data_IF_993123083349
#
_entry.id   IF_993123083349
#
_cell.length_a   1.000
_cell.length_b   1.000
_cell.length_c   1.000
_cell.angle_alpha   90.00
_cell.angle_beta   90.00
_cell.angle_gamma   90.00
#
_symmetry.space_group_name_H-M   'P 1'
#
loop_
_entity.id
_entity.type
_entity.pdbx_description
1 polymer ?
#
# COMPACT_ATOMS: atom_id res chain seq x y z
N UNK A 1 4.37 -8.14 -3.26
CA UNK A 1 4.36 -8.98 -1.91
C UNK A 1 3.92 -9.59 -1.88
N UNK A 2 4.21 -11.37 -1.43
CA UNK A 2 3.33 -12.32 -0.83
C UNK A 2 3.69 -12.79 0.26
N UNK A 3 2.40 -13.26 0.78
CA UNK A 3 2.49 -13.72 1.87
C UNK A 3 3.31 -15.56 2.31
N UNK A 4 2.76 -15.76 0.97
CA UNK A 4 3.52 -17.30 0.72
C UNK A 4 3.98 -17.60 -1.03
N UNK A 5 5.18 -18.23 -1.06
CA UNK A 5 5.64 -18.54 -2.03
C UNK A 5 6.10 -20.37 -2.24
N UNK A 6 5.54 -20.62 -3.42
CA UNK A 6 5.97 -22.18 -3.77
C UNK A 6 7.02 -21.73 -4.83
N UNK A 7 8.48 -22.68 -4.80
CA UNK A 7 9.54 -22.66 -5.48
C UNK A 7 10.11 -24.03 -5.42
N UNK A 8 10.37 -24.24 -6.91
CA UNK A 8 11.66 -25.42 -6.33
C UNK A 8 12.96 -25.48 -5.67
N UNK A 9 13.12 -26.14 -5.03
CA UNK A 9 14.15 -26.27 -4.29
C UNK A 9 15.35 -26.17 -4.94
N UNK A 10 15.82 -26.90 -6.20
CA UNK A 10 16.61 -26.16 -7.22
C UNK A 10 16.99 -24.97 -7.33
N UNK A 11 15.75 -24.35 -7.58
CA UNK A 11 15.39 -22.71 -8.35
C UNK A 11 16.04 -22.05 -6.57
N UNK A 12 15.24 -22.39 -5.86
CA UNK A 12 15.37 -22.02 -4.72
C UNK A 12 16.94 -21.34 -4.32
N UNK A 13 18.10 -22.62 -4.27
CA UNK A 13 18.82 -22.80 -4.12
C UNK A 13 19.86 -21.94 -4.88
N UNK A 14 19.84 -21.69 -6.12
CA UNK A 14 20.12 -20.99 -7.20
C UNK A 14 19.98 -19.73 -6.96
N UNK A 15 19.20 -19.04 -6.29
CA UNK A 15 18.90 -18.02 -6.41
C UNK A 15 19.63 -17.10 -4.66
N UNK A 16 19.76 -18.02 -3.96
CA UNK A 16 20.90 -17.71 -2.93
C UNK A 16 20.10 -17.54 -1.71
N UNK A 17 19.15 -18.20 -1.55
CA UNK A 17 17.76 -18.47 -0.55
C UNK A 17 18.08 -16.95 -0.09
N UNK A 18 17.08 -17.31 1.23
CA UNK A 18 17.06 -15.78 2.01
C UNK A 18 17.70 -15.54 2.60
N UNK A 19 19.00 -16.25 2.66
CA UNK A 19 20.33 -15.69 3.33
C UNK A 19 20.96 -14.40 2.47
N UNK A 20 20.59 -14.69 1.47
CA UNK A 20 21.36 -13.61 0.33
C UNK A 20 20.24 -12.12 0.39
N UNK A 21 18.93 -11.90 0.88
CA UNK A 21 17.95 -10.99 0.79
C UNK A 21 17.65 -10.70 2.80
N UNK A 22 18.52 -11.03 3.81
CA UNK A 22 18.24 -11.12 4.71
C UNK A 22 18.14 -9.27 5.54
N UNK A 23 19.04 -8.68 4.80
CA UNK A 23 19.37 -7.07 4.49
C UNK A 23 18.03 -6.21 4.29
N UNK A 24 17.32 -6.79 3.54
CA UNK A 24 15.98 -6.13 2.69
C UNK A 24 14.68 -5.82 3.66
N UNK A 25 14.35 -4.74 3.56
CA UNK A 25 12.98 -4.23 4.27
C UNK A 25 11.43 -5.42 4.05
N UNK A 26 11.71 -5.62 2.30
CA UNK A 26 11.17 -6.42 1.87
C UNK A 26 11.39 -7.75 0.97
N UNK A 27 11.58 -8.30 1.85
CA UNK A 27 12.62 -10.24 1.78
C UNK A 27 11.60 -10.54 0.66
N UNK A 28 10.74 -10.43 0.73
CA UNK A 28 9.65 -11.10 -0.48
C UNK A 28 9.85 -10.94 -1.79
N UNK A 29 10.21 -9.31 -1.89
CA UNK A 29 10.19 -8.81 -2.86
C UNK A 29 11.38 -8.39 -3.96
N UNK A 30 12.60 -8.65 -2.69
CA UNK A 30 13.76 -9.11 -3.28
C UNK A 30 14.03 -10.09 -4.01
N UNK A 31 13.64 -10.97 -3.09
CA UNK A 31 13.53 -12.78 -3.20
C UNK A 31 12.83 -12.97 -5.07
N UNK A 32 11.71 -12.35 -4.95
CA UNK A 32 10.99 -12.65 -6.24
C UNK A 32 11.61 -11.65 -7.29
N UNK A 33 12.20 -11.01 -7.02
CA UNK A 33 13.59 -9.86 -7.99
C UNK A 33 14.36 -11.01 -8.57
N UNK A 34 15.47 -11.30 -7.58
CA UNK A 34 16.65 -12.43 -7.65
C UNK A 34 15.90 -13.65 -9.00
N UNK A 35 15.08 -14.40 -8.45
CA UNK A 35 14.30 -14.97 -9.07
C UNK A 35 14.37 -14.63 -10.81
N UNK A 36 13.50 -13.85 -11.23
CA UNK A 36 13.41 -12.91 -12.18
C UNK A 36 14.36 -12.52 -12.58
N UNK A 37 15.79 -12.30 -12.27
CA UNK A 37 17.34 -11.62 -12.83
C UNK A 37 17.75 -13.05 -13.05
N UNK A 38 17.39 -14.02 -12.47
CA UNK A 38 18.22 -15.13 -12.96
C UNK A 38 17.20 -15.99 -13.93
N UNK A 39 16.54 -15.75 -14.80
CA UNK A 39 15.61 -16.19 -15.89
C UNK A 39 14.60 -16.82 -15.22
N UNK A 40 14.70 -16.88 -14.04
CA UNK A 40 13.26 -17.99 -13.84
C UNK A 40 12.16 -17.60 -13.97
N UNK A 41 11.01 -18.63 -14.75
CA UNK A 41 9.47 -17.45 -14.47
C UNK A 41 8.98 -17.87 -13.28
N UNK A 42 8.63 -16.75 -12.61
CA UNK A 42 7.64 -16.44 -11.72
C UNK A 42 6.14 -15.96 -12.41
N UNK A 43 5.20 -16.48 -11.70
CA UNK A 43 3.57 -15.81 -11.53
C UNK A 43 2.91 -15.64 -10.35
N UNK A 44 2.13 -14.80 -10.30
CA UNK A 44 1.36 -14.30 -9.53
C UNK A 44 -0.16 -15.09 -9.09
N UNK A 45 -0.71 -15.87 -8.13
CA UNK A 45 -1.76 -16.60 -8.45
C UNK A 45 -2.27 -16.56 -6.85
N UNK A 46 -4.01 -16.17 -7.40
CA UNK A 46 -4.85 -15.36 -6.51
C UNK A 46 -5.19 -17.26 -6.11
N UNK A 47 -4.80 -16.82 -4.63
CA UNK A 47 -4.88 -17.79 -3.33
C UNK A 47 -5.77 -18.10 -2.17
N UNK A 48 -6.71 -16.75 -2.08
CA UNK A 48 -7.35 -16.01 -1.28
C UNK A 48 -8.50 -17.60 -0.45
N UNK A 49 -8.77 -17.98 -1.51
CA UNK A 49 -9.62 -18.76 -0.92
C UNK A 49 -9.07 -20.50 -0.30
N UNK A 50 -7.86 -20.53 -0.29
CA UNK A 50 -7.30 -21.40 0.34
C UNK A 50 -6.33 -21.29 1.55
N UNK A 51 -6.14 -19.73 1.55
CA UNK A 51 -4.95 -19.03 2.73
C UNK A 51 -5.27 -17.79 3.30
N UNK A 52 -5.80 -17.75 4.21
CA UNK A 52 -5.94 -16.39 5.02
C UNK A 52 -4.50 -16.26 5.54
N UNK A 53 -4.19 -14.63 5.30
CA UNK A 53 -3.67 -13.99 6.00
C UNK A 53 -3.74 -13.00 6.68
N UNK A 54 -3.35 -12.46 7.99
CA UNK A 54 -3.72 -11.17 8.85
C UNK A 54 -2.66 -10.24 8.79
N UNK A 55 -2.56 -8.91 7.77
CA UNK A 55 -1.83 -8.56 7.76
C UNK A 55 -1.60 -7.68 9.13
N UNK A 56 -2.07 -7.24 9.90
CA UNK A 56 -2.27 -6.47 11.46
C UNK A 56 -2.94 -7.00 12.36
N UNK A 57 -2.78 -7.71 13.39
CA UNK A 57 -3.62 -8.08 14.64
C UNK A 57 -4.14 -6.68 15.39
N UNK A 58 -3.17 -5.43 15.52
CA UNK A 58 -3.47 -4.70 16.89
C UNK A 58 -3.47 -3.65 15.77
N UNK A 59 -3.99 -2.08 15.86
CA UNK A 59 -3.62 -0.92 15.65
C UNK A 59 -2.23 -0.41 15.66
N UNK A 60 -0.82 -0.45 16.52
CA UNK A 60 0.05 -0.02 16.33
C UNK A 60 0.68 -1.10 15.39
N UNK A 61 0.35 -2.23 15.23
CA UNK A 61 1.27 -3.31 14.41
C UNK A 61 0.42 -2.79 12.61
N UNK A 62 -0.85 -2.76 12.62
CA UNK A 62 -0.77 -1.34 11.26
C UNK A 62 -0.60 -0.68 10.95
N UNK A 63 -0.32 0.71 12.21
CA UNK A 63 0.23 1.83 11.31
C UNK A 63 2.25 1.56 11.32
N UNK A 64 2.47 0.85 11.85
CA UNK A 64 4.04 0.45 11.58
C UNK A 64 4.17 -0.47 10.26
N UNK A 65 3.00 -1.38 9.92
CA UNK A 65 2.65 -1.71 8.41
C UNK A 65 3.34 -0.76 7.58
N UNK A 66 2.03 0.16 7.56
CA UNK A 66 1.69 1.03 6.42
C UNK A 66 2.61 2.16 6.65
N UNK A 67 3.50 2.44 7.66
CA UNK A 67 4.42 3.38 7.42
C UNK A 67 5.62 2.52 6.70
N UNK A 68 5.90 1.21 6.94
CA UNK A 68 7.26 0.15 6.39
C UNK A 68 6.79 0.30 4.76
N UNK A 69 5.52 0.05 4.29
CA UNK A 69 5.16 -0.14 3.04
C UNK A 69 5.34 1.35 2.36
N UNK A 70 5.20 2.48 2.87
CA UNK A 70 6.05 3.63 1.99
C UNK A 70 7.32 3.75 2.50
N UNK A 71 8.01 3.98 3.63
CA UNK A 71 9.48 3.76 3.43
C UNK A 71 9.92 3.19 2.04
N UNK A 72 9.47 1.87 2.34
CA UNK A 72 10.05 1.13 1.30
C UNK A 72 9.81 1.65 -0.07
N UNK A 73 8.93 2.25 -0.48
CA UNK A 73 8.75 2.38 -1.95
C UNK A 73 9.55 4.06 -2.11
N UNK A 74 9.83 5.07 -0.62
CA UNK A 74 10.68 5.80 -0.96
C UNK A 74 11.96 5.21 -0.88
N UNK A 75 12.19 4.47 -0.48
CA UNK A 75 13.75 4.02 -0.75
C UNK A 75 14.37 3.58 -2.28
N UNK A 76 12.91 3.06 -2.86
CA UNK A 76 13.35 2.42 -4.24
C UNK A 76 13.37 3.89 -5.18
N UNK A 77 12.16 4.49 -4.66
CA UNK A 77 12.35 5.92 -5.56
C UNK A 77 11.26 6.67 -5.03
N UNK A 78 12.14 7.52 -4.32
CA UNK A 78 11.37 9.10 -3.77
C UNK A 78 10.51 9.70 -4.19
N UNK A 79 11.04 9.68 -5.97
CA UNK A 79 9.21 10.90 -6.66
C UNK A 79 8.20 9.69 -7.01
N UNK A 80 8.18 8.08 -7.32
CA UNK A 80 7.25 7.81 -6.99
C UNK A 80 6.84 7.71 -5.92
N UNK A 81 7.26 7.63 -4.49
CA UNK A 81 6.85 7.44 -3.91
C UNK A 81 5.67 8.66 -3.29
N UNK A 82 6.17 9.78 -3.42
CA UNK A 82 5.31 11.23 -3.25
C UNK A 82 4.04 10.94 -4.36
N UNK A 83 4.52 10.43 -5.46
CA UNK A 83 2.91 10.59 -6.62
C UNK A 83 2.17 10.02 -6.31
N UNK A 84 2.28 8.14 -5.40
CA UNK A 84 1.57 7.24 -4.83
C UNK A 84 1.17 7.99 -3.73
N UNK A 85 1.47 8.74 -2.70
CA UNK A 85 0.77 8.82 -1.68
C UNK A 85 0.07 10.28 -2.58
N UNK A 86 0.11 10.97 -3.19
CA UNK A 86 -0.84 11.92 -3.88
C UNK A 86 -2.08 10.81 -4.63
N UNK A 87 -1.48 10.09 -5.41
CA UNK A 87 -2.71 8.95 -6.07
C UNK A 87 -3.29 8.69 -4.76
N UNK A 88 -2.81 7.94 -3.42
CA UNK A 88 -4.18 7.24 -3.05
C UNK A 88 -4.79 8.51 -2.07
N UNK A 89 -3.83 9.88 -1.49
CA UNK A 89 -4.97 10.67 -1.02
C UNK A 89 -5.93 11.41 -1.68
N UNK A 90 -6.15 11.58 -3.26
CA UNK A 90 -6.70 12.31 -4.10
C UNK A 90 -7.89 11.10 -4.67
N UNK A 91 -7.29 10.21 -4.56
CA UNK A 91 -8.13 8.85 -5.18
C UNK A 91 -9.37 8.39 -3.95
N UNK A 92 -8.47 8.23 -3.16
CA UNK A 92 -9.30 7.38 -1.62
C UNK A 92 -9.94 8.29 -0.55
N UNK A 93 -9.49 9.30 -0.45
CA UNK A 93 -9.54 10.59 0.37
C UNK A 93 -10.58 11.60 0.27
N UNK A 94 -9.49 12.49 -0.96
CA UNK A 94 -10.47 13.89 -1.48
C UNK A 94 -11.77 14.04 -1.74
N UNK A 95 -12.32 12.61 -2.38
CA UNK A 95 -13.76 12.68 -2.79
C UNK A 95 -14.73 13.48 -1.42
N UNK A 96 -14.64 12.85 -0.48
CA UNK A 96 -15.10 13.12 1.21
C UNK A 96 -15.32 14.59 1.95
N UNK A 97 -14.02 15.01 1.77
CA UNK A 97 -14.39 16.41 2.18
C UNK A 97 -14.51 17.48 1.50
N UNK A 98 -14.31 16.93 0.03
CA UNK A 98 -14.70 18.06 -1.24
C UNK A 98 -15.89 17.72 -1.01
N UNK A 99 -17.06 16.52 -1.05
CA UNK A 99 -18.33 16.43 -0.79
C UNK A 99 -19.00 17.10 0.33
N UNK A 100 -18.25 17.13 1.22
CA UNK A 100 -19.10 18.14 2.64
C UNK A 100 -18.52 19.64 2.35
N UNK A 101 -17.46 19.90 1.59
CA UNK A 101 -17.01 21.38 1.60
C UNK A 101 -18.00 21.93 0.86
N UNK A 102 -18.90 21.29 -0.70
CA UNK A 102 -19.40 21.38 -1.75
C UNK A 102 -21.25 21.54 -0.97
N UNK A 103 -21.29 20.58 0.28
CA UNK A 103 -23.07 20.74 0.80
C UNK A 103 -22.75 21.95 1.76
N UNK A 104 -21.92 22.48 2.46
CA UNK A 104 -21.91 23.70 3.23
C UNK A 104 -22.11 24.78 2.28
N UNK A 105 -21.83 24.74 0.77
CA UNK A 105 -21.34 25.99 0.28
C UNK A 105 -22.43 25.85 -1.10
N UNK A 106 -23.42 24.80 -0.56
CA UNK A 106 -24.08 24.63 -1.87
C UNK A 106 -25.07 25.89 -2.64
N UNK A 107 -25.74 26.48 -1.33
CA UNK A 107 -26.65 27.87 -2.09
C UNK A 107 -25.45 28.98 -2.45
N UNK A 108 -24.56 28.99 -2.71
CA UNK A 108 -23.49 30.37 -2.70
C UNK A 108 -23.55 30.75 -4.24
N UNK A 109 -23.37 29.24 -5.25
CA UNK A 109 -23.39 29.71 -6.76
C UNK A 109 -23.27 28.70 -7.33
N UNK A 110 -24.25 28.45 -8.74
CA UNK A 110 -24.10 27.26 -9.51
C UNK A 110 -22.80 26.56 -9.88
N UNK A 111 -21.22 27.16 -9.74
CA UNK A 111 -20.45 26.23 -9.59
C UNK A 111 -19.88 25.02 -8.55
N UNK A 112 -21.18 25.79 -6.85
CA UNK A 112 -21.15 24.48 -5.99
C UNK A 112 -22.03 23.21 -6.78
N UNK A 113 -22.97 23.69 -7.12
CA UNK A 113 -24.18 22.65 -7.71
C UNK A 113 -22.95 21.53 -8.46
N UNK A 114 -21.91 22.39 -9.70
CA UNK A 114 -21.35 20.95 -10.37
C UNK A 114 -20.50 20.84 -9.30
N UNK A 115 -19.57 21.14 -8.60
CA UNK A 115 -18.66 20.85 -7.97
C UNK A 115 -19.50 19.45 -6.62
N UNK A 116 -20.73 19.43 -6.47
CA UNK A 116 -21.40 18.98 -5.36
C UNK A 116 -21.60 17.51 -6.39
N UNK A 117 -21.88 17.90 -7.78
CA UNK A 117 -22.57 16.39 -8.78
C UNK A 117 -21.24 15.77 -8.74
N UNK A 118 -20.31 16.08 -9.10
CA UNK A 118 -18.58 15.93 -9.20
C UNK A 118 -18.44 14.91 -8.11
N UNK A 119 -18.25 15.32 -7.02
CA UNK A 119 -17.87 14.32 -5.94
C UNK A 119 -18.82 13.16 -5.07
N UNK A 120 -20.16 13.71 -5.79
CA UNK A 120 -21.21 12.39 -5.15
C UNK A 120 -20.98 11.53 -6.29
N UNK A 121 -20.66 11.83 -7.30
CA UNK A 121 -20.01 10.43 -8.42
C UNK A 121 -19.16 10.09 -7.89
N UNK A 122 -17.61 11.19 -7.49
CA UNK A 122 -16.79 10.31 -6.77
C UNK A 122 -16.80 9.23 -6.01
N UNK A 123 -17.15 10.06 -4.94
CA UNK A 123 -17.89 9.46 -3.49
C UNK A 123 -18.00 7.97 -4.06
N UNK A 124 -19.63 7.75 -5.15
CA UNK A 124 -20.06 6.82 -5.36
C UNK A 124 -19.19 5.74 -6.29
N UNK A 125 -18.08 5.94 -6.63
CA UNK A 125 -17.44 5.14 -7.33
C UNK A 125 -15.95 4.54 -6.54
N UNK A 126 -16.10 5.42 -5.17
CA UNK A 126 -15.01 5.07 -4.38
C UNK A 126 -15.64 3.63 -3.12
N UNK A 127 -16.75 3.92 -3.28
CA UNK A 127 -17.73 2.88 -2.15
C UNK A 127 -18.10 1.76 -3.53
N UNK A 128 -18.23 1.65 -4.63
CA UNK A 128 -18.46 0.71 -5.50
C UNK A 128 -17.42 -0.17 -5.82
N UNK A 129 -16.07 0.45 -5.92
CA UNK A 129 -14.83 0.13 -5.98
C UNK A 129 -14.51 -0.81 -4.33
N UNK A 130 -14.68 -0.06 -3.43
CA UNK A 130 -14.52 -0.58 -1.95
C UNK A 130 -15.31 -2.15 -1.96
N UNK A 131 -16.92 -2.16 -2.21
CA UNK A 131 -18.24 -3.20 -2.04
C UNK A 131 -17.12 -4.14 -3.13
N UNK A 132 -16.83 -3.84 -4.41
CA UNK A 132 -15.99 -4.70 -5.38
C UNK A 132 -14.85 -5.69 -4.86
N UNK A 133 -14.01 -4.44 -4.65
CA UNK A 133 -12.67 -5.24 -3.58
C UNK A 133 -13.03 -6.20 -2.71
N UNK A 134 -13.95 -5.77 -1.41
CA UNK A 134 -15.00 -6.85 -0.35
C UNK A 134 -15.23 -7.87 -1.00
N UNK A 135 -16.15 -7.95 -2.10
CA UNK A 135 -17.01 -9.17 -2.08
C UNK A 135 -15.94 -9.77 -3.09
N UNK A 136 -15.24 -9.35 -3.97
CA UNK A 136 -14.82 -9.93 -4.90
C UNK A 136 -13.04 -10.43 -4.97
N UNK A 137 -12.48 -9.07 -4.05
CA UNK A 137 -10.95 -9.23 -3.65
C UNK A 137 -11.15 -10.22 -2.59
N UNK A 138 -11.34 -9.87 -1.50
CA UNK A 138 -10.77 -10.50 -0.46
C UNK A 138 -12.22 -11.00 0.53
N UNK A 139 -13.13 -11.92 -0.22
CA UNK A 139 -14.27 -12.09 0.47
C UNK A 139 -14.88 -11.83 1.67
N UNK A 140 -14.73 -10.22 2.30
CA UNK A 140 -15.38 -9.64 3.14
C UNK A 140 -16.68 -9.42 3.19
N UNK A 141 -17.11 -9.08 4.52
CA UNK A 141 -18.54 -8.34 4.59
C UNK A 141 -18.39 -7.17 3.84
N UNK A 142 -19.59 -6.98 3.29
CA UNK A 142 -19.71 -5.17 2.96
C UNK A 142 -19.79 -4.17 3.89
N UNK A 143 -20.41 -4.65 4.72
CA UNK A 143 -20.58 -3.66 6.39
C UNK A 143 -19.11 -2.84 6.28
N UNK A 144 -17.52 -3.69 6.11
CA UNK A 144 -16.61 -2.90 6.19
C UNK A 144 -16.33 -2.10 5.56
N UNK A 145 -16.81 -2.07 3.87
CA UNK A 145 -16.54 -1.02 2.88
C UNK A 145 -17.95 0.41 3.17
N UNK A 146 -18.39 0.25 4.13
CA UNK A 146 -19.20 1.65 5.10
C UNK A 146 -18.05 2.34 5.37
N UNK A 147 -16.91 1.72 6.31
CA UNK A 147 -16.29 2.87 6.97
C UNK A 147 -14.96 3.23 5.84
N UNK A 148 -15.63 3.46 4.41
CA UNK A 148 -14.35 3.30 3.65
C UNK A 148 -13.62 4.93 3.74
N UNK A 149 -14.40 5.92 4.28
CA UNK A 149 -13.67 7.12 4.62
C UNK A 149 -13.17 7.12 5.81
N UNK A 150 -13.15 6.83 7.12
CA UNK A 150 -12.39 6.36 8.29
C UNK A 150 -10.94 5.50 7.45
N UNK A 151 -10.73 4.20 7.03
CA UNK A 151 -9.85 3.39 6.03
C UNK A 151 -9.08 4.63 5.58
N UNK A 152 -9.47 5.05 4.24
CA UNK A 152 -8.65 6.44 3.54
C UNK A 152 -8.26 7.25 4.46
N UNK A 153 -8.64 7.82 5.72
CA UNK A 153 -8.27 8.53 6.29
C UNK A 153 -7.27 7.89 6.97
N UNK A 154 -7.32 7.14 7.58
CA UNK A 154 -5.88 5.97 8.33
C UNK A 154 -4.74 5.80 7.23
N UNK A 155 -5.28 5.27 5.83
CA UNK A 155 -4.08 5.18 4.90
C UNK A 155 -3.45 6.35 4.69
N UNK A 156 -4.03 7.25 4.26
CA UNK A 156 -3.36 8.49 3.90
C UNK A 156 -2.21 9.04 5.48
N UNK A 157 -3.03 9.07 6.53
CA UNK A 157 -2.32 9.49 7.20
C UNK A 157 -0.36 8.46 7.86
N UNK A 158 -1.55 6.97 7.69
CA UNK A 158 -0.19 6.37 7.72
C UNK A 158 1.26 6.57 6.88
N UNK A 159 0.57 6.73 5.72
CA UNK A 159 1.66 7.11 4.15
C UNK A 159 2.22 8.20 4.41
N UNK A 160 1.58 9.78 5.07
CA UNK A 160 2.25 10.90 5.38
C UNK A 160 3.24 10.54 6.90
N UNK A 161 3.07 9.50 7.48
CA UNK A 161 3.94 9.61 8.59
C UNK A 161 5.21 8.71 8.18
N UNK A 162 5.15 7.55 7.37
CA UNK A 162 6.26 6.82 6.21
C UNK A 162 6.79 8.11 5.69
N UNK A 163 6.10 8.73 5.02
CA UNK A 163 7.15 9.85 3.83
C UNK A 163 7.81 10.70 4.82
N UNK A 164 7.41 11.25 5.95
CA UNK A 164 8.09 11.84 7.21
C UNK A 164 8.96 11.52 7.73
N UNK A 165 8.91 10.17 8.16
CA UNK A 165 10.03 9.57 8.48
C UNK A 165 10.92 9.06 7.97
N UNK A 166 10.87 8.98 6.74
CA UNK A 166 11.56 7.95 5.36
C UNK A 166 12.28 9.54 4.83
N UNK A 167 11.92 10.43 5.29
CA UNK A 167 12.98 11.84 5.16
C UNK A 167 14.21 12.34 6.42
N UNK A 168 13.30 12.15 7.51
CA UNK A 168 14.19 11.66 8.52
C UNK A 168 15.49 10.49 8.63
N UNK A 169 16.60 10.55 8.56
CA UNK A 169 17.56 9.85 8.35
C UNK A 169 18.06 9.15 9.47
N UNK A 170 16.47 8.90 10.42
CA UNK A 170 16.40 7.87 11.37
C UNK A 170 16.55 6.70 11.05
N UNK A 171 17.11 5.75 11.67
CA UNK A 171 16.95 4.03 11.35
C UNK A 171 15.40 3.90 11.75
N UNK A 172 14.93 2.48 10.88
CA UNK A 172 14.09 2.51 10.65
C UNK A 172 13.71 1.20 11.53
N UNK A 173 13.09 0.99 13.15
CA UNK A 173 12.90 0.05 13.95
C UNK A 173 11.67 -1.07 13.02
N UNK A 174 12.16 -1.97 13.22
CA UNK A 174 10.93 -3.18 12.92
C UNK A 174 11.16 -4.57 13.40
N UNK A 175 9.99 -4.62 14.21
CA UNK A 175 10.64 -6.41 15.35
C UNK A 175 11.57 -6.31 15.72
N UNK A 176 12.11 -5.44 16.12
CA UNK A 176 13.19 -5.82 17.25
C UNK A 176 14.71 -5.31 15.83
N UNK A 177 15.00 -4.79 14.66
CA UNK A 177 16.07 -4.76 13.59
C UNK A 177 15.59 -3.62 13.40
N UNK A 178 17.46 -2.66 13.69
CA UNK A 178 17.19 -1.79 13.16
C UNK A 178 17.61 -1.87 11.45
N UNK A 179 17.18 -1.19 10.78
CA UNK A 179 17.58 -0.99 9.13
C UNK A 179 18.05 0.51 9.43
N UNK A 180 19.66 0.72 9.14
CA UNK A 180 20.32 2.26 8.80
C UNK A 180 19.93 2.04 7.15
N UNK A 181 19.35 3.41 7.09
CA UNK A 181 18.57 3.81 5.07
C UNK A 181 20.14 4.88 5.03
N UNK A 182 21.45 4.20 6.06
CA UNK A 182 22.41 4.74 5.12
C UNK A 182 23.14 4.23 4.03
N UNK A 183 23.14 4.59 2.42
CA UNK A 183 24.13 3.81 1.85
C UNK A 183 23.22 2.59 0.91
N UNK A 184 22.03 2.31 1.25
CA UNK A 184 20.98 1.29 0.70
C UNK A 184 20.20 1.91 -0.34
N UNK A 185 20.12 1.75 -1.83
CA UNK A 185 19.36 1.94 -2.41
C UNK A 185 19.12 1.17 -3.22
N UNK A 186 17.75 0.69 -3.23
CA UNK A 186 16.93 -0.81 -2.80
C UNK A 186 16.96 -0.17 -4.86
N UNK A 187 17.80 -1.13 -5.80
CA UNK A 187 17.32 -0.54 -7.24
C UNK A 187 16.05 -0.88 -7.31
N UNK A 188 15.26 -0.34 -8.04
CA UNK A 188 14.26 -0.41 -8.56
C UNK A 188 13.59 -1.69 -9.69
N UNK A 189 12.66 -2.29 -9.11
CA UNK A 189 12.09 -3.67 -10.01
C UNK A 189 11.96 -2.80 -11.49
N UNK A 190 12.72 -2.68 -12.11
CA UNK A 190 12.43 -2.84 -13.98
C UNK A 190 11.65 -4.27 -14.48
N UNK A 191 10.33 -3.29 -14.71
CA UNK A 191 9.20 -4.73 -15.16
C UNK A 191 9.53 -5.14 -16.35
#
# INVERSE_FOLDING_TARGET
FGSFFIIKKSTYDSVGTHEGVKGELVEDGALGKKVKESDFKMRMVRGEHLVDAVWARDMHTLWNALKRLMISLCLQNAKIAVASFFGVLFLLFMAFPILGYSIIFFNSTDSFLMLFVISCIASILVYIGGILDATKGLDLKIKYSLFAPVGSFIVVSGFLAGLIQAKSKTAVSWRGRTYNMKGQIQKSINL
#
